data_IF_289483977392
#
_entry.id   IF_289483977392
#
_cell.length_a   1.000
_cell.length_b   1.000
_cell.length_c   1.000
_cell.angle_alpha   90.00
_cell.angle_beta   90.00
_cell.angle_gamma   90.00
#
_symmetry.space_group_name_H-M   'P 1'
#
loop_
_entity.id
_entity.type
_entity.pdbx_description
1 polymer ?
#
# COMPACT_ATOMS: atom_id res chain seq x y z
N UNK A 1 -15.76 -7.39 -6.72
CA UNK A 1 -14.96 -6.26 -5.92
C UNK A 1 -14.15 -6.46 -5.33
N UNK A 2 -14.34 -7.59 -4.31
CA UNK A 2 -13.58 -8.36 -3.17
C UNK A 2 -12.03 -8.73 -3.84
N UNK A 3 -11.95 -9.34 -4.61
CA UNK A 3 -11.18 -9.79 -5.34
C UNK A 3 -9.99 -8.94 -6.30
N UNK A 4 -10.50 -7.58 -6.52
CA UNK A 4 -9.86 -6.58 -6.84
C UNK A 4 -9.26 -5.54 -5.82
N UNK A 5 -9.48 -5.68 -4.35
CA UNK A 5 -8.98 -5.25 -3.06
C UNK A 5 -7.96 -6.24 -2.84
N UNK A 6 -8.05 -7.89 -3.04
CA UNK A 6 -7.39 -8.76 -2.53
C UNK A 6 -5.85 -8.81 -4.01
N UNK A 7 -6.07 -8.07 -4.78
CA UNK A 7 -5.06 -8.14 -5.40
C UNK A 7 -4.61 -6.39 -5.51
N UNK A 8 -4.39 -6.08 -4.55
CA UNK A 8 -4.18 -4.61 -4.50
C UNK A 8 -2.68 -5.33 -3.76
N UNK A 9 -1.52 -4.61 -4.35
CA UNK A 9 -0.25 -5.22 -4.34
C UNK A 9 0.55 -3.46 -3.81
N UNK A 10 1.90 -3.68 -3.36
CA UNK A 10 2.85 -2.17 -2.83
C UNK A 10 2.42 -1.58 -4.36
N UNK A 11 3.18 -2.77 -5.71
CA UNK A 11 3.43 -1.77 -6.83
C UNK A 11 2.45 -1.19 -7.67
N UNK A 12 1.02 -1.86 -7.33
CA UNK A 12 -0.39 -0.99 -7.93
C UNK A 12 -0.25 0.51 -7.04
N UNK A 13 -0.26 0.41 -5.52
CA UNK A 13 -0.08 1.57 -5.05
C UNK A 13 1.26 2.60 -5.71
N UNK A 14 2.01 2.42 -5.54
CA UNK A 14 2.76 2.89 -6.18
C UNK A 14 2.58 3.51 -7.79
N UNK A 15 2.08 2.83 -8.50
CA UNK A 15 1.73 3.00 -9.90
C UNK A 15 0.55 4.13 -10.02
N UNK A 16 -0.99 3.94 -8.45
CA UNK A 16 -1.62 5.33 -8.58
C UNK A 16 -1.07 6.46 -7.90
N UNK A 17 -0.14 5.99 -7.26
CA UNK A 17 0.17 7.41 -6.75
C UNK A 17 1.07 8.02 -7.99
N UNK A 18 1.41 7.85 -8.65
CA UNK A 18 2.08 8.23 -10.04
C UNK A 18 1.23 9.02 -10.54
N UNK A 19 0.16 8.38 -10.87
CA UNK A 19 -1.48 8.30 -11.70
C UNK A 19 -1.67 10.09 -11.35
N UNK A 20 -1.39 9.79 -10.06
CA UNK A 20 -2.83 11.31 -9.04
C UNK A 20 -1.28 11.76 -9.35
N UNK A 21 0.05 12.10 -9.01
CA UNK A 21 0.55 13.13 -9.69
C UNK A 21 0.67 13.95 -10.21
N UNK A 22 0.53 12.65 -11.84
CA UNK A 22 0.57 13.56 -13.28
C UNK A 22 -0.65 14.12 -13.16
N UNK A 23 -2.20 13.64 -12.83
CA UNK A 23 -3.36 14.12 -12.69
C UNK A 23 -3.46 15.42 -12.08
N UNK A 24 -2.55 15.72 -11.08
CA UNK A 24 -2.61 17.25 -10.35
C UNK A 24 -1.56 18.11 -11.12
N UNK A 25 -0.41 17.71 -11.61
CA UNK A 25 0.45 18.27 -12.62
C UNK A 25 -0.24 18.68 -13.91
N UNK A 26 -1.04 17.65 -14.80
CA UNK A 26 -2.12 18.32 -15.41
C UNK A 26 -3.58 19.51 -14.97
N UNK A 27 -3.31 19.86 -14.52
CA UNK A 27 -4.51 20.24 -13.46
C UNK A 27 -6.14 19.57 -13.92
N UNK A 28 -5.90 18.10 -13.76
CA UNK A 28 -7.48 17.61 -13.74
C UNK A 28 -7.79 17.09 -12.16
N UNK A 29 -7.30 17.57 -11.08
CA UNK A 29 -7.51 17.05 -9.93
C UNK A 29 -7.22 18.64 -9.38
N UNK A 30 -7.74 18.99 -7.94
CA UNK A 30 -6.93 19.98 -7.34
C UNK A 30 -5.92 19.64 -6.40
N UNK A 31 -5.42 20.26 -5.36
CA UNK A 31 -4.53 19.75 -4.35
C UNK A 31 -4.94 19.05 -3.84
N UNK A 32 -6.13 20.03 -2.96
CA UNK A 32 -6.97 19.00 -1.95
C UNK A 32 -7.29 17.47 -2.29
N UNK A 33 -7.78 17.45 -3.50
CA UNK A 33 -7.69 16.06 -3.76
C UNK A 33 -6.91 15.18 -3.88
N UNK A 34 -5.82 15.53 -4.77
CA UNK A 34 -4.66 14.98 -4.85
C UNK A 34 -4.12 15.07 -3.25
N UNK A 35 -4.08 15.66 -2.61
CA UNK A 35 -3.51 15.36 -1.16
C UNK A 35 -4.06 14.28 -0.86
N UNK A 36 -5.68 14.22 -0.46
CA UNK A 36 -6.84 13.05 -0.17
C UNK A 36 -6.56 11.61 -0.57
N UNK A 37 -5.76 11.75 -2.16
CA UNK A 37 -5.88 10.27 -2.68
C UNK A 37 -4.56 9.96 -1.67
N UNK A 38 -3.56 10.73 -2.41
CA UNK A 38 -2.05 10.21 -1.77
C UNK A 38 -2.40 9.85 -0.39
N UNK A 39 -3.30 10.54 0.64
CA UNK A 39 -3.41 10.04 2.54
C UNK A 39 -3.91 8.68 2.01
N UNK A 40 -5.03 8.45 1.69
CA UNK A 40 -5.54 6.91 1.38
C UNK A 40 -4.67 6.25 1.00
N UNK A 41 -4.15 6.25 -0.33
CA UNK A 41 -3.10 5.17 -0.92
C UNK A 41 -1.89 5.01 -0.49
N UNK A 42 -1.41 6.42 0.67
CA UNK A 42 -0.39 5.62 1.61
C UNK A 42 -0.99 4.87 2.81
N UNK A 43 -1.84 5.26 3.25
CA UNK A 43 -2.50 4.51 4.71
C UNK A 43 -2.86 3.06 4.07
N UNK A 44 -3.01 2.61 2.82
CA UNK A 44 -3.60 1.05 1.91
C UNK A 44 -1.83 0.92 2.02
N UNK A 45 -0.91 1.30 1.58
CA UNK A 45 0.40 1.13 1.44
C UNK A 45 1.26 0.72 2.39
N UNK A 46 0.36 1.30 3.74
CA UNK A 46 1.16 0.96 5.03
C UNK A 46 1.09 -0.22 6.06
N UNK A 47 -0.92 -0.45 5.26
CA UNK A 47 -1.43 -1.77 6.16
C UNK A 47 -0.66 -2.64 5.22
N UNK A 48 -0.39 -2.39 4.34
CA UNK A 48 0.32 -3.87 3.21
C UNK A 48 1.75 -3.95 3.68
N UNK A 49 2.33 -3.03 4.32
CA UNK A 49 4.10 -3.27 4.87
C UNK A 49 3.62 -4.08 5.89
N UNK A 50 2.72 -3.08 6.73
CA UNK A 50 2.47 -3.88 8.42
C UNK A 50 2.05 -5.39 8.32
N UNK A 51 1.44 -5.79 6.94
CA UNK A 51 0.98 -7.53 6.75
C UNK A 51 2.06 -8.01 6.83
N UNK A 52 3.16 -7.59 5.88
CA UNK A 52 3.85 -7.92 5.39
C UNK A 52 5.03 -8.35 6.65
N UNK A 53 5.04 -7.48 7.18
CA UNK A 53 6.17 -7.58 8.66
C UNK A 53 5.58 -8.43 9.80
N UNK A 54 4.16 -8.63 10.18
CA UNK A 54 4.02 -9.72 10.67
C UNK A 54 3.77 -11.01 10.14
N UNK A 55 3.72 -11.19 8.95
CA UNK A 55 3.96 -12.45 8.12
C UNK A 55 5.32 -12.90 8.54
N UNK A 56 6.43 -11.89 8.45
CA UNK A 56 7.81 -12.31 8.31
C UNK A 56 8.22 -12.19 9.87
N UNK A 57 7.93 -12.45 11.04
CA UNK A 57 8.26 -12.04 12.15
C UNK A 57 7.70 -13.39 12.66
N UNK A 58 6.49 -13.79 12.02
CA UNK A 58 5.66 -14.88 12.61
C UNK A 58 6.49 -16.30 12.04
N UNK A 59 7.31 -15.63 10.40
CA UNK A 59 8.25 -16.78 10.23
C UNK A 59 8.78 -17.04 11.53
N UNK A 60 9.71 -16.12 11.25
CA UNK A 60 10.99 -16.16 12.55
C UNK A 60 10.49 -16.67 13.61
N UNK A 61 9.38 -16.64 14.29
CA UNK A 61 9.64 -17.14 15.31
C UNK A 61 9.30 -18.69 15.58
N UNK A 62 8.80 -19.15 14.14
CA UNK A 62 8.21 -20.49 13.94
C UNK A 62 9.75 -21.37 14.06
N UNK A 63 10.48 -20.48 13.03
CA UNK A 63 12.19 -21.32 12.95
C UNK A 63 12.67 -21.22 14.20
N UNK A 64 12.71 -20.15 15.03
CA UNK A 64 13.07 -20.28 16.01
C UNK A 64 12.82 -21.17 17.07
N UNK A 65 11.02 -21.37 17.50
CA UNK A 65 10.55 -22.25 18.23
C UNK A 65 11.26 -23.85 17.56
N UNK A 66 11.08 -23.70 16.38
CA UNK A 66 11.78 -25.27 15.60
C UNK A 66 12.74 -26.07 16.19
N UNK A 67 14.01 -24.33 16.73
CA UNK A 67 15.11 -25.00 16.98
C UNK A 67 15.64 -25.66 18.41
N UNK A 68 14.52 -25.42 18.98
CA UNK A 68 14.40 -25.83 20.31
C UNK A 68 14.66 -27.40 20.41
#
# INVERSE_FOLDING_TARGET
MRAIERDIEAKDIKRLLLRAYRRYRGGEISETEARQETFLLNSIMKSIETTDLEARLQKIECLMEGNK
#
